data_IF_126097309750
#
_entry.id   IF_126097309750
#
_cell.length_a   1.000
_cell.length_b   1.000
_cell.length_c   1.000
_cell.angle_alpha   90.00
_cell.angle_beta   90.00
_cell.angle_gamma   90.00
#
_symmetry.space_group_name_H-M   'P 1'
#
loop_
_entity.id
_entity.type
_entity.pdbx_description
1 polymer ?
#
# COMPACT_ATOMS: atom_id res chain seq x y z
N UNK A 1 0.99 14.99 16.10
CA UNK A 1 1.66 13.94 16.15
C UNK A 1 1.50 12.72 15.27
N UNK A 2 0.90 12.23 13.50
CA UNK A 2 0.58 11.00 13.33
C UNK A 2 0.78 9.98 13.99
N UNK A 3 -0.24 9.05 14.75
CA UNK A 3 0.13 7.41 15.20
C UNK A 3 0.71 6.81 14.23
N UNK A 4 1.61 5.63 14.79
CA UNK A 4 1.80 5.00 14.08
C UNK A 4 0.62 4.03 14.23
N UNK A 5 0.51 3.37 13.18
CA UNK A 5 -0.45 2.42 13.14
C UNK A 5 -0.09 1.29 13.65
N UNK A 6 -1.36 0.47 14.23
CA UNK A 6 -1.12 -0.39 15.76
C UNK A 6 -0.54 -1.51 15.22
N UNK A 7 -0.52 -2.12 14.50
CA UNK A 7 -0.18 -3.77 13.73
C UNK A 7 2.12 -3.43 13.65
N UNK A 8 2.35 -2.01 13.12
CA UNK A 8 3.59 -1.99 12.74
C UNK A 8 4.54 -1.91 14.42
N UNK A 9 3.12 -1.21 15.61
CA UNK A 9 3.44 -0.82 16.62
C UNK A 9 3.86 -2.13 17.58
N UNK A 10 2.92 -2.46 16.95
CA UNK A 10 3.14 -4.09 17.70
C UNK A 10 4.28 -5.15 17.32
N UNK A 11 4.23 -5.10 16.48
CA UNK A 11 5.50 -6.18 15.80
C UNK A 11 6.76 -5.37 16.40
N UNK A 12 7.05 -4.06 15.90
CA UNK A 12 8.15 -3.77 16.65
C UNK A 12 8.65 -3.84 17.99
N UNK A 13 7.24 -3.45 18.76
CA UNK A 13 7.50 -3.65 20.22
C UNK A 13 7.60 -5.44 20.57
N UNK A 14 7.60 -6.28 20.26
CA UNK A 14 7.35 -7.90 20.25
C UNK A 14 9.04 -7.77 19.99
N UNK A 15 9.91 -6.88 19.66
CA UNK A 15 11.09 -7.12 19.40
C UNK A 15 12.06 -6.00 20.61
N UNK A 16 11.54 -5.67 21.08
CA UNK A 16 12.12 -4.94 22.38
C UNK A 16 12.77 -5.95 23.16
N UNK A 17 14.32 -4.86 23.35
CA UNK A 17 15.62 -5.81 24.03
C UNK A 17 16.56 -6.54 23.02
N UNK A 18 16.16 -6.29 21.57
CA UNK A 18 16.65 -7.08 20.43
C UNK A 18 17.99 -5.96 19.63
N UNK A 19 19.04 -6.81 19.59
CA UNK A 19 19.75 -5.85 18.71
C UNK A 19 18.83 -5.09 17.32
N UNK A 20 19.07 -4.30 16.94
CA UNK A 20 18.42 -3.49 15.13
C UNK A 20 19.37 -2.52 14.84
N UNK A 21 19.51 -2.58 13.49
CA UNK A 21 19.68 -1.36 12.89
C UNK A 21 18.64 -1.07 11.64
N UNK A 22 18.93 0.37 12.08
CA UNK A 22 17.50 1.52 11.03
C UNK A 22 18.32 2.50 10.28
N UNK A 23 17.67 2.89 9.16
CA UNK A 23 18.06 3.33 8.08
C UNK A 23 16.93 3.86 7.59
N UNK A 24 16.84 5.71 7.80
CA UNK A 24 15.72 6.12 7.30
C UNK A 24 16.34 6.63 5.97
N UNK A 25 17.39 6.46 5.41
CA UNK A 25 17.79 7.23 3.73
C UNK A 25 17.39 6.63 2.99
N UNK A 26 15.97 5.85 2.74
CA UNK A 26 15.63 5.49 1.34
C UNK A 26 14.35 6.60 1.37
N UNK A 27 14.71 7.05 -0.04
CA UNK A 27 14.33 8.11 -0.84
C UNK A 27 13.19 7.34 -1.88
N UNK A 28 11.78 6.85 -1.63
CA UNK A 28 10.98 6.55 -2.72
C UNK A 28 10.42 7.58 -3.54
N UNK A 29 10.49 7.25 -4.94
CA UNK A 29 10.03 8.77 -5.47
C UNK A 29 8.61 9.31 -4.95
N UNK A 30 8.30 10.34 -5.25
CA UNK A 30 7.63 11.41 -4.44
C UNK A 30 7.49 12.20 -3.01
N UNK A 31 9.22 11.70 -2.62
CA UNK A 31 9.11 12.46 -1.52
C UNK A 31 9.40 12.02 0.09
N UNK A 32 8.69 10.69 -0.29
CA UNK A 32 8.37 9.94 1.22
C UNK A 32 9.43 9.14 1.34
N UNK A 33 9.99 9.16 3.01
CA UNK A 33 11.37 8.07 3.29
C UNK A 33 10.75 7.08 3.77
N UNK A 34 11.20 6.09 3.23
CA UNK A 34 11.08 4.58 3.16
C UNK A 34 12.10 4.21 4.53
N UNK A 35 11.88 4.13 5.81
CA UNK A 35 12.67 3.28 6.62
C UNK A 35 12.84 1.91 6.65
N UNK A 36 14.00 1.32 7.03
CA UNK A 36 14.64 0.33 6.68
C UNK A 36 14.83 -0.42 8.20
N UNK A 37 14.45 -1.45 8.94
CA UNK A 37 15.24 -1.68 9.82
C UNK A 37 15.38 -3.23 10.00
N UNK A 38 16.60 -3.53 10.37
CA UNK A 38 16.81 -4.76 10.35
C UNK A 38 17.68 -5.14 11.78
N UNK A 39 17.15 -6.42 12.16
CA UNK A 39 16.89 -6.93 13.61
C UNK A 39 17.95 -8.49 13.28
N UNK A 40 19.13 -8.62 13.18
CA UNK A 40 20.04 -9.35 13.20
C UNK A 40 19.77 -10.92 14.25
N UNK A 41 19.30 -12.13 13.87
CA UNK A 41 18.80 -13.00 14.53
C UNK A 41 18.03 -14.29 13.46
N UNK A 42 18.15 -15.54 13.96
CA UNK A 42 17.00 -16.25 14.01
C UNK A 42 15.84 -16.19 15.00
N UNK A 43 14.34 -15.41 14.61
CA UNK A 43 13.39 -15.23 15.44
C UNK A 43 12.96 -15.89 16.30
N UNK A 44 13.11 -16.37 17.23
CA UNK A 44 13.04 -17.47 18.41
C UNK A 44 11.97 -18.16 18.35
N UNK A 45 10.76 -17.39 18.42
CA UNK A 45 8.96 -17.26 18.42
C UNK A 45 8.44 -17.21 17.36
N UNK A 46 9.16 -17.51 16.29
CA UNK A 46 8.22 -17.27 14.58
C UNK A 46 7.24 -18.34 14.61
N UNK A 47 5.68 -18.30 14.56
CA UNK A 47 4.85 -19.24 14.60
C UNK A 47 4.51 -19.26 13.38
N UNK A 48 4.70 -17.68 12.33
CA UNK A 48 4.35 -17.69 11.19
C UNK A 48 4.65 -17.03 10.55
N UNK A 49 6.04 -16.91 9.37
CA UNK A 49 6.16 -16.16 8.49
C UNK A 49 4.68 -16.04 7.95
N UNK A 50 4.21 -14.91 8.07
CA UNK A 50 3.06 -14.33 6.92
C UNK A 50 3.95 -14.06 5.94
N UNK A 51 3.98 -15.52 4.93
CA UNK A 51 5.06 -15.30 3.25
C UNK A 51 3.85 -13.80 3.19
N UNK A 52 4.61 -13.13 2.42
CA UNK A 52 4.45 -12.13 1.79
C UNK A 52 3.09 -12.21 0.79
N UNK A 53 2.24 -12.38 1.10
CA UNK A 53 1.00 -12.40 0.42
C UNK A 53 1.16 -11.44 -0.66
N UNK A 54 2.20 -11.64 -1.49
CA UNK A 54 2.03 -10.72 -2.83
C UNK A 54 0.90 -11.03 -2.91
N UNK A 55 -0.21 -10.39 -2.75
CA UNK A 55 -1.26 -10.48 -3.80
C UNK A 55 -0.96 -9.21 -4.52
N UNK A 56 -0.15 -9.53 -5.72
CA UNK A 56 0.14 -8.34 -6.94
C UNK A 56 -1.19 -8.68 -7.98
N UNK A 57 -2.26 -9.19 -7.43
CA UNK A 57 -3.62 -9.06 -8.23
C UNK A 57 -4.34 -8.49 -7.22
N UNK A 58 -4.87 -7.29 -7.88
CA UNK A 58 -5.48 -6.95 -7.33
C UNK A 58 -7.11 -7.06 -7.89
N UNK A 59 -8.11 -7.05 -6.93
CA UNK A 59 -8.91 -8.34 -7.09
C UNK A 59 -10.48 -7.16 -6.67
N UNK A 60 -11.47 -7.13 -7.15
CA UNK A 60 -12.79 -6.48 -7.14
C UNK A 60 -13.36 -6.98 -5.59
N UNK A 61 -13.70 -5.66 -5.03
CA UNK A 61 -13.71 -5.88 -3.36
C UNK A 61 -12.46 -5.67 -2.44
N UNK A 62 -10.89 -5.34 -3.08
CA UNK A 62 -10.25 -5.02 -2.12
C UNK A 62 -9.81 -3.31 -1.80
N UNK A 63 -10.10 -3.17 -0.88
CA UNK A 63 -9.87 -2.06 -0.15
C UNK A 63 -8.55 -1.28 -0.96
N UNK A 64 -8.11 0.13 -1.28
CA UNK A 64 -7.36 1.12 -1.80
C UNK A 64 -7.53 2.30 -1.03
N UNK A 65 -5.95 2.69 -1.72
CA UNK A 65 -5.76 4.09 -1.47
C UNK A 65 -5.37 4.54 -2.19
N UNK A 66 -5.80 6.00 -3.04
CA UNK A 66 -5.31 6.88 -4.05
C UNK A 66 -4.06 7.51 -3.11
N UNK A 67 -2.86 7.29 -4.02
CA UNK A 67 -1.87 7.53 -3.50
C UNK A 67 -1.46 8.81 -4.87
N UNK A 68 -2.23 9.25 -5.55
CA UNK A 68 -2.12 10.55 -6.17
C UNK A 68 -3.38 11.49 -6.47
N UNK A 69 -2.57 13.06 -7.03
CA UNK A 69 -4.18 14.01 -7.17
C UNK A 69 -4.74 13.90 -8.39
N UNK A 70 -5.59 14.26 -8.20
CA UNK A 70 -6.73 15.32 -7.59
C UNK A 70 -7.32 14.10 -6.01
N UNK A 71 -7.32 12.89 -6.16
CA UNK A 71 -8.41 12.68 -5.00
C UNK A 71 -7.11 11.80 -3.65
N UNK A 72 -5.79 12.14 -3.29
CA UNK A 72 -4.76 12.27 -2.57
C UNK A 72 -5.34 11.56 -1.39
N UNK A 73 -4.76 10.49 -1.14
CA UNK A 73 -5.00 10.00 -0.01
C UNK A 73 -6.82 9.43 0.82
N UNK A 74 -7.86 9.40 -0.80
CA UNK A 74 -8.93 9.17 -0.56
C UNK A 74 -8.97 7.70 -0.64
N UNK A 75 -10.21 6.98 0.20
CA UNK A 75 -9.95 5.35 0.56
C UNK A 75 -11.35 5.13 -0.12
N UNK A 76 -10.89 4.07 -1.27
CA UNK A 76 -12.34 2.92 -2.05
C UNK A 76 -12.11 1.88 -2.22
N UNK A 77 -12.80 1.30 -2.54
CA UNK A 77 -13.34 -0.19 -2.74
C UNK A 77 -13.07 -1.09 -4.92
N UNK A 78 -12.51 -1.41 -5.06
CA UNK A 78 -11.99 -1.77 -6.50
C UNK A 78 -13.85 -2.55 -7.24
N UNK A 79 -14.28 -1.42 -7.91
CA UNK A 79 -15.46 -1.63 -8.64
C UNK A 79 -15.27 -3.13 -9.66
N UNK A 80 -14.46 -2.66 -10.45
CA UNK A 80 -13.98 -3.42 -11.75
C UNK A 80 -12.59 -3.05 -12.20
N UNK A 81 -12.30 -4.45 -13.10
CA UNK A 81 -10.76 -4.14 -13.65
C UNK A 81 -11.05 -4.70 -15.33
N UNK A 82 -11.14 -3.07 -15.97
CA UNK A 82 -10.97 -3.04 -17.41
C UNK A 82 -9.81 -3.81 -17.67
N UNK A 83 -9.69 -4.86 -18.79
CA UNK A 83 -8.39 -5.38 -19.00
C UNK A 83 -7.50 -4.59 -20.11
N UNK A 84 -8.56 -3.65 -20.90
CA UNK A 84 -8.41 -3.19 -22.06
C UNK A 84 -7.37 -1.47 -21.76
N UNK A 85 -6.74 -1.01 -22.29
CA UNK A 85 -5.85 -0.01 -22.47
C UNK A 85 -6.98 1.55 -22.56
N UNK A 86 -7.40 2.19 -21.93
CA UNK A 86 -8.09 3.59 -21.63
C UNK A 86 -6.84 4.17 -21.90
N UNK A 87 -7.17 5.16 -22.92
CA UNK A 87 -6.42 6.35 -23.24
C UNK A 87 -7.19 7.34 -22.22
N UNK A 88 -6.23 8.05 -21.72
CA UNK A 88 -5.97 9.31 -20.49
C UNK A 88 -6.28 10.43 -20.75
N UNK A 89 -6.57 11.33 -20.13
CA UNK A 89 -6.14 12.96 -20.60
C UNK A 89 -5.10 13.49 -20.71
N UNK A 90 -3.60 12.65 -20.43
CA UNK A 90 -2.65 12.77 -21.37
C UNK A 90 -2.24 11.97 -22.57
N UNK A 91 -3.15 11.66 -23.37
CA UNK A 91 -3.34 10.82 -24.54
C UNK A 91 -2.38 9.34 -24.33
N UNK A 92 -2.48 9.40 -23.03
CA UNK A 92 -1.76 7.60 -23.11
C UNK A 92 -2.86 6.73 -22.26
N UNK A 93 -2.07 5.54 -23.20
CA UNK A 93 -2.58 4.28 -22.77
C UNK A 93 -2.19 3.83 -21.75
N UNK A 94 -3.07 3.46 -20.58
CA UNK A 94 -2.75 3.14 -19.21
C UNK A 94 -4.03 1.95 -18.45
N UNK A 95 -3.45 1.20 -18.06
CA UNK A 95 -4.32 0.10 -17.37
C UNK A 95 -5.06 1.00 -16.58
N UNK A 96 -6.70 1.08 -16.10
CA UNK A 96 -7.37 1.87 -15.18
C UNK A 96 -8.03 0.51 -14.61
N UNK A 97 -8.45 1.47 -13.72
CA UNK A 97 -9.42 0.30 -12.63
C UNK A 97 -10.90 1.72 -12.12
N UNK A 98 -12.05 0.82 -11.93
CA UNK A 98 -13.08 1.38 -11.80
C UNK A 98 -12.93 1.08 -9.99
N UNK A 99 -13.32 2.73 -9.23
CA UNK A 99 -12.99 2.77 -7.98
C UNK A 99 -14.21 3.31 -7.22
N UNK A 100 -15.14 2.45 -6.16
CA UNK A 100 -16.05 2.94 -5.44
C UNK A 100 -15.79 3.52 -4.37
N UNK A 101 -15.54 4.99 -5.02
CA UNK A 101 -15.43 5.92 -3.25
C UNK A 101 -16.46 5.80 -1.97
N UNK A 102 -15.94 6.46 -0.70
CA UNK A 102 -17.05 6.47 0.40
C UNK A 102 -18.16 6.73 0.49
N UNK A 103 -18.06 8.12 -0.78
CA UNK A 103 -19.73 8.73 -1.16
C UNK A 103 -20.28 8.50 -1.87
N UNK A 104 -19.84 6.75 -2.70
CA UNK A 104 -20.61 6.85 -3.61
C UNK A 104 -20.49 6.61 -4.84
N UNK A 105 -19.10 7.67 -4.95
CA UNK A 105 -19.31 7.64 -6.92
C UNK A 105 -18.13 6.77 -7.18
N UNK A 106 -18.23 6.89 -8.40
CA UNK A 106 -17.54 5.36 -8.81
C UNK A 106 -16.47 6.34 -9.73
N UNK A 107 -15.34 6.27 -9.91
CA UNK A 107 -14.50 6.57 -10.69
C UNK A 107 -13.43 6.50 -11.33
N UNK A 108 -12.93 6.63 -11.94
CA UNK A 108 -11.95 5.71 -12.58
C UNK A 108 -10.54 6.17 -13.05
N UNK A 109 -9.32 5.36 -12.51
CA UNK A 109 -8.14 5.89 -11.91
C UNK A 109 -7.07 4.81 -12.49
N UNK A 110 -6.02 5.22 -13.14
CA UNK A 110 -4.73 4.51 -13.46
C UNK A 110 -4.43 3.25 -12.37
N UNK A 111 -4.01 1.84 -12.21
CA UNK A 111 -3.50 1.02 -11.74
C UNK A 111 -2.44 1.77 -10.74
N UNK A 112 -1.58 2.52 -11.49
CA UNK A 112 -0.26 3.28 -10.95
C UNK A 112 -0.59 4.11 -9.82
N UNK A 113 -1.75 4.81 -10.14
CA UNK A 113 -2.33 5.37 -8.93
C UNK A 113 -2.97 5.26 -7.79
N UNK A 114 -2.96 4.00 -7.14
CA UNK A 114 -3.54 3.27 -6.19
C UNK A 114 -2.70 2.46 -5.30
N UNK A 115 -2.33 2.29 -4.20
CA UNK A 115 -2.15 1.29 -3.45
C UNK A 115 -2.92 0.46 -2.48
N UNK A 116 -2.66 -0.51 -2.00
CA UNK A 116 -4.06 -2.02 -2.07
C UNK A 116 -3.71 -1.80 -0.20
N UNK A 117 -5.05 -1.48 0.46
CA UNK A 117 -5.13 -1.53 1.90
C UNK A 117 -5.03 -3.23 2.57
N UNK A 118 -3.66 -4.17 3.46
CA UNK A 118 -4.11 -5.10 3.70
C UNK A 118 -5.35 -5.29 4.55
N UNK A 119 -6.05 -6.49 4.49
CA UNK A 119 -6.58 -6.39 5.73
C UNK A 119 -5.95 -6.86 7.23
#
# INVERSE_FOLDING_TARGET
MIPMADYTFKLLASRNGEKASVSGATQIRAGVMRPEIIVPGFPKNVTECKKDQGRGWIEPGDPIRIIREPHFGVIGTVKSLPPELTVIGSESHARVLEVTLDSGEVIVIPRANIEVLEK
#
